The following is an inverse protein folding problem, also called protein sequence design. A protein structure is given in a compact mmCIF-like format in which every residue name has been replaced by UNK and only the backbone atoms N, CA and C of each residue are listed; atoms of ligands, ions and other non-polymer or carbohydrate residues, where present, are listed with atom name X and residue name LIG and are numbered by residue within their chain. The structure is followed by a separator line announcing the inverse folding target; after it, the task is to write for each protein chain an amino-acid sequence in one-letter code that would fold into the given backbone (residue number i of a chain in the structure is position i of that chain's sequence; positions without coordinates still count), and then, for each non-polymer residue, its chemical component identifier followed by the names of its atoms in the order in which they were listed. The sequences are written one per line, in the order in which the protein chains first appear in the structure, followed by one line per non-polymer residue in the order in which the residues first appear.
data_IF_297602242424
#
_entry.id   IF_297602242424
#
_cell.length_a   1.000
_cell.length_b   1.000
_cell.length_c   1.000
_cell.angle_alpha   90.00
_cell.angle_beta   90.00
_cell.angle_gamma   90.00
#
_symmetry.space_group_name_H-M   'P 1'
#
loop_
_entity.id
_entity.type
_entity.pdbx_description
1 polymer ?
#
# COMPACT_ATOMS: atom_id res chain seq x y z
N UNK A 1 -17.62 16.19 -13.23
CA UNK A 1 -16.36 16.78 -13.32
C UNK A 1 -15.88 15.92 -12.16
N UNK A 2 -16.44 16.80 -10.37
CA UNK A 2 -16.15 16.50 -9.02
C UNK A 2 -14.92 14.80 -9.10
N UNK A 3 -15.98 13.62 -9.79
CA UNK A 3 -15.61 12.93 -9.40
C UNK A 3 -14.69 11.84 -10.11
N UNK A 4 -14.00 12.73 -11.50
CA UNK A 4 -13.37 12.47 -12.52
C UNK A 4 -12.03 12.88 -11.85
N UNK A 5 -12.13 14.00 -11.29
CA UNK A 5 -10.82 14.86 -10.60
C UNK A 5 -10.43 13.64 -9.63
N UNK A 6 -11.49 12.86 -8.44
CA UNK A 6 -11.18 12.46 -7.39
C UNK A 6 -10.66 11.57 -7.74
N UNK A 7 -11.06 10.75 -8.77
CA UNK A 7 -10.83 9.23 -9.12
C UNK A 7 -9.37 8.81 -9.91
N UNK A 8 -8.91 10.44 -10.96
CA UNK A 8 -7.41 10.59 -11.35
C UNK A 8 -6.22 10.64 -10.05
N UNK A 9 -6.65 11.75 -9.37
CA UNK A 9 -5.77 12.10 -8.30
C UNK A 9 -5.22 10.67 -7.41
N UNK A 10 -6.59 10.07 -7.21
CA UNK A 10 -6.42 8.54 -6.10
C UNK A 10 -5.78 7.22 -7.20
N UNK A 11 -5.64 7.58 -7.93
CA UNK A 11 -4.92 6.18 -9.24
C UNK A 11 -2.94 6.57 -9.33
N UNK A 12 -3.32 8.23 -9.40
CA UNK A 12 -1.72 9.50 -9.49
C UNK A 12 -1.41 8.42 -7.72
N UNK A 13 -1.96 8.59 -6.73
CA UNK A 13 -1.77 8.36 -5.35
C UNK A 13 -0.98 7.15 -5.38
N UNK A 14 -2.42 6.12 -6.42
CA UNK A 14 -1.47 5.01 -5.29
C UNK A 14 -0.68 4.01 -6.37
N UNK A 15 -0.97 4.82 -7.59
CA UNK A 15 0.49 4.05 -8.47
C UNK A 15 1.72 4.69 -7.99
N UNK A 16 1.84 6.17 -7.74
CA UNK A 16 3.20 6.39 -7.12
C UNK A 16 3.96 5.47 -5.88
N UNK A 17 2.26 4.97 -4.98
CA UNK A 17 2.76 4.34 -3.90
C UNK A 17 3.15 3.09 -4.11
N UNK A 18 2.51 2.53 -5.01
CA UNK A 18 2.94 1.24 -5.77
C UNK A 18 4.54 0.81 -6.28
N UNK A 19 5.09 2.58 -7.41
CA UNK A 19 6.39 2.01 -7.28
C UNK A 19 7.20 2.61 -6.31
N UNK A 20 7.13 3.71 -5.04
CA UNK A 20 7.54 3.86 -4.37
C UNK A 20 8.16 2.98 -3.40
N UNK A 21 7.03 1.61 -3.01
CA UNK A 21 7.44 0.80 -1.95
C UNK A 21 8.32 -1.04 -2.71
N UNK A 22 7.90 -0.46 -4.00
CA UNK A 22 9.14 -1.84 -4.47
C UNK A 22 8.14 -3.02 -4.75
N UNK A 23 7.03 -2.95 -4.44
CA UNK A 23 6.14 -4.07 -4.25
C UNK A 23 5.94 -4.71 -5.79
N UNK A 24 6.20 -4.14 -6.82
CA UNK A 24 6.52 -4.28 -8.34
C UNK A 24 7.44 -5.59 -8.49
N UNK A 25 8.48 -5.27 -7.01
CA UNK A 25 9.37 -6.38 -7.69
C UNK A 25 8.90 -7.87 -6.63
N UNK A 26 8.88 -9.41 -7.41
CA UNK A 26 8.38 -10.17 -6.76
C UNK A 26 9.19 -10.99 -5.85
N UNK A 27 10.77 -10.71 -5.88
CA UNK A 27 12.12 -11.05 -5.19
C UNK A 27 11.78 -10.48 -3.31
N UNK A 28 10.85 -9.22 -3.39
CA UNK A 28 10.53 -8.25 -2.26
C UNK A 28 9.79 -9.52 -1.89
N UNK A 29 8.39 -10.56 -2.13
CA UNK A 29 6.80 -10.68 -2.08
C UNK A 29 7.90 -12.18 -1.41
N UNK A 30 8.76 -12.66 -2.32
CA UNK A 30 9.45 -14.23 -1.80
C UNK A 30 10.71 -14.20 -0.36
N UNK A 31 11.03 -12.77 -0.55
CA UNK A 31 12.05 -12.56 0.37
C UNK A 31 11.00 -12.40 1.72
N UNK A 32 9.54 -11.55 1.89
CA UNK A 32 9.00 -11.78 3.13
C UNK A 32 8.17 -12.67 3.81
N UNK A 33 8.03 -13.75 2.44
CA UNK A 33 7.38 -15.29 2.69
C UNK A 33 8.75 -16.23 3.58
N UNK A 34 10.02 -15.66 3.14
CA UNK A 34 11.27 -16.88 3.75
C UNK A 34 11.43 -16.77 5.08
N UNK A 35 10.38 -16.82 6.01
CA UNK A 35 10.30 -17.04 7.33
C UNK A 35 12.06 -17.33 7.93
N UNK A 36 12.45 -18.86 7.48
CA UNK A 36 13.22 -19.74 7.94
C UNK A 36 14.64 -19.22 6.77
N UNK A 37 14.71 -18.48 6.36
CA UNK A 37 16.25 -18.31 5.35
C UNK A 37 16.27 -16.62 5.17
N UNK A 38 16.74 -16.16 4.49
CA UNK A 38 16.98 -14.53 4.67
C UNK A 38 15.68 -13.67 4.50
N UNK A 39 14.81 -13.25 5.40
CA UNK A 39 13.47 -13.09 5.67
C UNK A 39 14.00 -11.37 5.62
N UNK A 40 13.19 -10.75 4.58
CA UNK A 40 12.91 -9.37 3.94
C UNK A 40 11.84 -8.60 4.99
N UNK A 41 11.86 -8.36 6.08
CA UNK A 41 10.95 -7.47 6.60
C UNK A 41 10.23 -5.67 6.19
N UNK A 42 10.52 -5.54 5.15
CA UNK A 42 10.71 -4.43 4.09
C UNK A 42 9.46 -4.66 3.86
N UNK A 43 8.85 -5.33 3.39
CA UNK A 43 7.38 -5.53 2.59
C UNK A 43 6.00 -5.04 4.21
N UNK A 44 6.62 -6.13 5.40
CA UNK A 44 5.76 -5.50 6.38
C UNK A 44 5.53 -4.34 7.21
N UNK A 45 6.71 -3.41 6.47
CA UNK A 45 6.28 -1.93 7.24
C UNK A 45 5.70 -1.39 6.24
N UNK A 46 5.73 -1.58 4.66
CA UNK A 46 4.72 -1.27 3.39
C UNK A 46 3.33 -1.58 4.24
N UNK A 47 2.86 -2.93 4.30
CA UNK A 47 1.72 -3.57 4.79
C UNK A 47 1.08 -3.15 6.25
N UNK A 48 2.13 -2.45 6.94
CA UNK A 48 1.66 -1.73 8.20
C UNK A 48 0.97 -0.37 8.09
N UNK A 49 1.84 0.04 7.45
CA UNK A 49 1.81 1.83 6.59
C UNK A 49 0.48 1.47 5.94
N UNK A 50 -0.08 0.92 4.74
CA UNK A 50 -1.53 0.48 4.50
C UNK A 50 -2.39 0.21 5.28
N UNK A 51 -2.64 -0.31 6.02
CA UNK A 51 -2.83 -0.80 6.80
C UNK A 51 -3.84 0.45 7.82
N UNK A 52 -2.69 0.78 8.50
CA UNK A 52 -3.28 2.32 9.10
C UNK A 52 -3.91 2.92 8.74
N UNK A 53 -3.44 3.87 7.19
CA UNK A 53 -3.77 4.57 5.74
C UNK A 53 -5.63 4.31 5.61
N UNK A 54 -5.74 2.91 5.74
CA UNK A 54 -7.23 2.04 5.18
C UNK A 54 -7.93 2.50 6.65
N UNK A 55 -7.49 1.81 7.35
CA UNK A 55 -8.10 1.78 9.03
C UNK A 55 -8.61 3.41 9.50
N UNK A 56 -7.57 4.70 9.11
CA UNK A 56 -8.32 5.91 9.57
C UNK A 56 -9.19 6.43 8.39
N UNK A 57 -9.14 6.19 6.85
CA UNK A 57 -9.75 6.03 6.03
C UNK A 57 -11.18 5.48 5.69
N UNK A 58 -11.25 4.81 6.99
CA UNK A 58 -12.72 3.56 6.75
C UNK A 58 -13.11 4.29 8.24
N UNK A 59 -12.94 4.62 9.37
CA UNK A 59 -13.06 5.24 10.27
C UNK A 59 -13.79 6.87 10.24
N UNK A 60 -13.04 7.46 9.54
CA UNK A 60 -13.46 9.06 8.74
C UNK A 60 -14.81 8.58 7.90
N UNK A 61 -14.75 7.45 7.28
CA UNK A 61 -15.88 6.80 6.09
C UNK A 61 -17.62 6.77 6.77
N UNK A 62 -16.86 5.90 7.64
CA UNK A 62 -17.77 5.82 8.56
C UNK A 62 -19.34 6.55 9.12
N UNK A 63 -18.82 8.02 9.29
CA UNK A 63 -19.67 8.70 9.74
C UNK A 63 -20.22 9.51 8.54
N UNK A 64 -20.26 8.98 7.21
CA UNK A 64 -21.67 9.07 6.08
C UNK A 64 -22.26 7.82 5.73
#
# INVERSE_FOLDING_TARGET
MRTLITATVSGILFGAGLALSGMMNPAKVIGFLDLFGDWDPSLAFVMAGAMIVAMIGYRIGRHR
#
